data_IF_532808141226
#
_entry.id   IF_532808141226
#
_cell.length_a   1.000
_cell.length_b   1.000
_cell.length_c   1.000
_cell.angle_alpha   90.00
_cell.angle_beta   90.00
_cell.angle_gamma   90.00
#
_symmetry.space_group_name_H-M   'P 1'
#
loop_
_entity.id
_entity.type
_entity.pdbx_description
1 polymer ?
#
# COMPACT_ATOMS: atom_id res chain seq x y z
N UNK A 1 -5.22 -16.37 26.07
CA UNK A 1 -3.99 -16.91 25.01
C UNK A 1 -4.69 -15.05 24.44
N UNK A 2 -3.89 -13.92 24.82
CA UNK A 2 -4.49 -12.76 24.73
C UNK A 2 -4.28 -12.54 23.05
N UNK A 3 -4.67 -11.97 22.36
CA UNK A 3 -4.80 -11.96 20.90
C UNK A 3 -4.48 -10.21 21.03
N UNK A 4 -2.59 -10.18 20.58
CA UNK A 4 -2.66 -8.33 20.39
C UNK A 4 -3.01 -7.69 19.31
N UNK A 5 -3.42 -6.75 19.68
CA UNK A 5 -4.34 -5.82 18.96
C UNK A 5 -3.65 -5.62 17.55
N UNK A 6 -3.79 -5.58 16.59
CA UNK A 6 -2.97 -4.98 15.49
C UNK A 6 -2.18 -3.63 15.78
N UNK A 7 -1.10 -3.58 16.01
CA UNK A 7 0.03 -2.16 16.11
C UNK A 7 -0.52 -1.45 14.66
N UNK A 8 -2.07 -0.01 14.72
CA UNK A 8 -1.71 0.86 14.08
C UNK A 8 -0.73 1.67 15.11
N UNK A 9 0.08 1.52 14.46
CA UNK A 9 1.55 2.57 14.80
C UNK A 9 0.95 3.82 14.77
N UNK A 10 0.41 4.28 16.44
CA UNK A 10 -0.34 5.85 16.14
C UNK A 10 1.13 6.84 16.53
N UNK A 11 2.15 6.95 15.15
CA UNK A 11 2.58 8.47 15.10
C UNK A 11 3.42 8.19 13.72
N UNK A 12 2.63 8.72 12.62
CA UNK A 12 3.00 9.71 11.36
C UNK A 12 1.61 9.70 11.04
N UNK A 13 1.30 11.61 11.26
CA UNK A 13 0.54 12.40 10.37
C UNK A 13 -0.68 11.76 10.31
N UNK A 14 -2.08 12.28 11.06
CA UNK A 14 -3.61 12.35 10.80
C UNK A 14 -3.45 13.21 9.71
N UNK A 15 -3.36 12.66 8.37
CA UNK A 15 -3.95 13.42 6.68
C UNK A 15 -4.05 12.14 5.83
N UNK A 16 -4.74 11.85 5.62
CA UNK A 16 -5.80 11.19 4.17
C UNK A 16 -5.05 9.84 4.06
N UNK A 17 -4.21 9.72 4.15
CA UNK A 17 -3.57 8.35 3.66
C UNK A 17 -2.32 7.61 4.58
N UNK A 18 -2.37 6.73 5.48
CA UNK A 18 -1.51 6.00 6.68
C UNK A 18 -1.41 4.63 5.62
N UNK A 19 0.14 4.74 6.01
CA UNK A 19 0.34 3.10 5.74
C UNK A 19 0.13 2.22 7.00
N UNK A 20 -1.02 1.49 6.10
CA UNK A 20 -1.25 0.09 6.87
C UNK A 20 -0.86 -1.23 6.74
N UNK A 21 -0.50 -1.44 8.28
CA UNK A 21 0.51 -2.90 8.08
C UNK A 21 -0.55 -4.10 8.94
N UNK A 22 -1.20 -4.96 8.57
CA UNK A 22 -2.11 -6.10 9.34
C UNK A 22 -1.05 -7.60 9.11
N UNK A 23 -0.55 -7.84 10.19
CA UNK A 23 0.11 -8.91 10.90
C UNK A 23 -0.38 -10.14 10.42
N UNK A 24 -2.01 -10.26 10.56
CA UNK A 24 -2.89 -11.46 10.11
C UNK A 24 -4.13 -11.03 10.36
N UNK A 25 -4.70 -11.24 9.12
CA UNK A 25 -5.93 -11.13 8.33
C UNK A 25 -6.87 -11.81 9.11
N UNK A 26 -7.02 -12.93 9.54
CA UNK A 26 -7.93 -13.62 10.13
C UNK A 26 -7.92 -13.08 11.98
N UNK A 27 -6.77 -12.49 12.52
CA UNK A 27 -7.13 -11.90 13.56
C UNK A 27 -7.58 -10.47 13.65
N UNK A 28 -7.45 -9.58 12.37
CA UNK A 28 -7.94 -8.32 12.51
C UNK A 28 -9.29 -7.68 11.84
N UNK A 29 -10.46 -8.39 11.74
CA UNK A 29 -11.61 -7.94 11.90
C UNK A 29 -12.30 -7.56 12.94
N UNK A 30 -12.71 -6.16 12.48
CA UNK A 30 -13.36 -5.75 10.58
C UNK A 30 -12.26 -5.44 10.04
N UNK A 31 -11.25 -4.78 10.45
CA UNK A 31 -10.34 -3.92 9.45
C UNK A 31 -9.47 -5.17 9.01
N UNK A 32 -9.33 -4.68 7.22
CA UNK A 32 -8.54 -5.22 6.67
C UNK A 32 -9.82 -6.18 5.67
N UNK A 33 -10.31 -5.68 4.11
CA UNK A 33 -11.43 -6.30 3.66
C UNK A 33 -11.19 -8.01 3.00
N UNK A 34 -11.35 -8.68 3.73
CA UNK A 34 -10.70 -10.21 3.11
C UNK A 34 -11.51 -10.75 1.56
N UNK A 35 -12.74 -9.87 1.14
CA UNK A 35 -12.90 -10.44 -0.01
C UNK A 35 -12.22 -9.58 -1.43
N UNK A 36 -11.34 -9.09 -1.05
CA UNK A 36 -10.65 -8.78 -2.25
C UNK A 36 -9.67 -10.23 -2.30
N UNK A 37 -8.72 -10.53 -1.68
CA UNK A 37 -8.20 -11.59 -1.11
C UNK A 37 -8.47 -12.58 -0.78
N UNK A 38 -10.21 -12.75 -1.08
CA UNK A 38 -11.21 -14.28 -0.81
C UNK A 38 -10.72 -15.06 -2.26
N UNK A 39 -10.47 -14.90 -3.20
CA UNK A 39 -10.11 -15.45 -4.59
C UNK A 39 -8.52 -15.84 -5.01
N UNK A 40 -7.39 -14.66 -3.77
CA UNK A 40 -5.94 -14.91 -4.33
C UNK A 40 -5.38 -15.94 -3.09
N UNK A 41 -5.12 -17.05 -3.20
CA UNK A 41 -4.06 -17.73 -2.76
C UNK A 41 -3.89 -17.20 -1.18
N UNK A 42 -4.23 -18.09 0.13
CA UNK A 42 -3.96 -17.88 1.35
C UNK A 42 -3.63 -16.90 1.90
N UNK A 43 -3.57 -15.74 1.35
CA UNK A 43 -3.01 -14.47 1.87
C UNK A 43 -3.43 -14.14 3.80
N UNK A 44 -2.56 -13.82 4.41
CA UNK A 44 -2.27 -14.02 5.59
C UNK A 44 -1.83 -12.68 6.44
N UNK A 45 -1.49 -12.02 5.68
CA UNK A 45 -0.48 -10.75 6.31
C UNK A 45 -0.47 -9.64 4.93
N UNK A 46 -0.74 -8.43 4.93
CA UNK A 46 -0.38 -7.36 4.27
C UNK A 46 -0.13 -6.24 4.66
N UNK A 47 1.06 -5.71 4.07
CA UNK A 47 1.28 -4.27 4.27
C UNK A 47 0.84 -3.34 2.85
N UNK A 48 0.59 -2.29 2.96
CA UNK A 48 -0.50 -1.72 2.29
C UNK A 48 -0.01 0.21 2.37
N UNK A 49 0.86 0.36 1.51
CA UNK A 49 1.84 1.33 1.43
C UNK A 49 1.15 2.59 0.56
N UNK A 50 0.38 3.50 1.09
CA UNK A 50 -0.22 4.49 -0.01
C UNK A 50 0.86 5.58 -0.89
N UNK A 51 0.18 5.37 -2.09
CA UNK A 51 0.92 6.24 -3.64
C UNK A 51 0.26 7.67 -3.25
N UNK A 52 0.84 8.61 -2.62
CA UNK A 52 0.06 10.03 -2.55
C UNK A 52 0.92 11.02 -3.33
N UNK A 53 -0.05 11.50 -4.07
CA UNK A 53 0.97 12.55 -5.32
C UNK A 53 0.16 14.33 -4.59
N UNK A 54 0.95 14.48 -3.99
CA UNK A 54 0.73 15.99 -3.21
C UNK A 54 0.03 15.70 -2.37
N UNK A 55 -1.47 15.94 -2.60
CA UNK A 55 -2.42 15.64 -1.65
C UNK A 55 -3.35 14.72 -2.01
N UNK A 56 -3.22 14.01 -3.08
CA UNK A 56 -4.36 13.15 -3.61
C UNK A 56 -3.35 11.83 -3.57
N UNK A 57 -4.48 10.91 -3.34
CA UNK A 57 -4.11 9.10 -3.08
C UNK A 57 -4.06 8.96 -4.61
N UNK A 58 -3.11 8.43 -5.03
CA UNK A 58 -3.32 8.36 -6.88
C UNK A 58 -3.16 6.38 -6.77
N UNK A 59 -2.90 5.67 -5.70
CA UNK A 59 -2.75 4.44 -5.73
C UNK A 59 -2.52 3.87 -4.37
N UNK A 60 -2.26 2.39 -4.13
CA UNK A 60 -1.87 1.78 -3.39
C UNK A 60 -1.11 0.61 -3.84
N UNK A 61 -0.03 0.52 -3.02
CA UNK A 61 1.30 -0.40 -3.14
C UNK A 61 0.85 -1.68 -1.99
N UNK A 62 0.81 -3.05 -2.56
CA UNK A 62 0.30 -3.76 -1.43
C UNK A 62 1.66 -4.67 -1.33
N UNK A 63 2.23 -5.42 0.01
CA UNK A 63 2.69 -6.18 0.04
C UNK A 63 2.12 -7.82 0.95
N UNK A 64 1.77 -8.51 0.02
CA UNK A 64 1.00 -9.77 0.80
C UNK A 64 2.02 -11.25 1.12
N UNK A 65 1.58 -11.82 2.12
CA UNK A 65 2.71 -12.44 2.92
C UNK A 65 1.73 -13.98 3.07
N UNK A 66 2.05 -15.10 2.93
CA UNK A 66 0.97 -16.43 3.21
C UNK A 66 0.97 -16.39 4.33
N UNK A 67 1.66 -16.32 5.42
CA UNK A 67 1.98 -16.64 6.65
C UNK A 67 1.58 -15.41 7.75
N UNK A 68 1.03 -15.76 8.56
CA UNK A 68 1.22 -14.11 9.70
C UNK A 68 2.66 -13.48 9.65
N UNK A 69 2.56 -12.12 9.54
CA UNK A 69 4.21 -11.74 9.62
C UNK A 69 4.40 -10.52 10.30
N UNK A 70 4.83 -10.70 11.69
CA UNK A 70 5.00 -8.66 11.97
C UNK A 70 5.71 -7.96 10.79
N UNK A 71 5.59 -7.05 10.39
CA UNK A 71 6.31 -6.11 9.97
C UNK A 71 6.83 -5.20 10.51
N UNK A 72 8.15 -5.28 10.63
CA UNK A 72 9.24 -4.47 11.62
C UNK A 72 9.27 -2.80 11.05
N UNK A 73 9.65 -2.15 11.95
CA UNK A 73 9.97 -0.78 11.30
C UNK A 73 10.86 -0.54 10.13
N UNK A 74 11.62 -0.95 10.05
CA UNK A 74 12.82 -1.06 8.99
C UNK A 74 12.09 -1.26 7.75
N UNK A 75 11.24 -2.68 7.78
CA UNK A 75 10.29 -2.92 6.50
C UNK A 75 9.06 -2.17 6.06
N UNK A 76 8.58 -1.35 6.94
CA UNK A 76 7.83 -0.39 7.07
C UNK A 76 8.47 0.64 6.60
N UNK A 77 9.19 1.66 6.75
CA UNK A 77 10.47 2.52 6.44
C UNK A 77 10.75 2.25 4.61
N UNK A 78 10.94 1.10 4.61
CA UNK A 78 11.34 0.91 2.87
C UNK A 78 10.11 0.77 2.41
N UNK A 79 9.41 -0.08 2.52
CA UNK A 79 7.94 0.50 1.67
C UNK A 79 7.51 1.46 1.55
N UNK A 80 7.62 2.49 2.85
CA UNK A 80 6.99 3.99 2.38
C UNK A 80 7.85 4.46 1.51
N UNK A 81 9.64 4.42 1.48
CA UNK A 81 10.42 4.86 -0.09
C UNK A 81 10.01 4.40 -0.89
N UNK A 82 9.86 2.81 -1.37
CA UNK A 82 9.49 2.50 -2.05
C UNK A 82 8.20 3.08 -3.19
N UNK A 83 7.11 3.22 -2.30
CA UNK A 83 6.01 4.12 -2.43
C UNK A 83 6.54 5.33 -3.34
N UNK A 84 7.38 5.95 -2.52
CA UNK A 84 7.78 7.49 -2.87
C UNK A 84 8.37 7.79 -4.38
N UNK A 85 9.05 6.38 -4.74
CA UNK A 85 9.69 6.11 -5.94
C UNK A 85 8.88 5.63 -6.85
N UNK A 86 7.53 4.67 -6.53
CA UNK A 86 6.51 4.27 -7.78
C UNK A 86 5.96 5.83 -7.98
N UNK A 87 5.59 6.61 -7.29
CA UNK A 87 5.08 7.76 -7.54
C UNK A 87 5.81 8.64 -8.81
N UNK A 88 7.18 8.40 -8.34
CA UNK A 88 8.07 9.32 -9.45
C UNK A 88 7.83 8.65 -10.54
N UNK A 89 8.19 7.26 -10.79
CA UNK A 89 7.94 6.35 -11.93
C UNK A 89 6.82 6.67 -12.30
N UNK A 90 5.58 6.22 -11.81
CA UNK A 90 4.15 6.64 -12.35
C UNK A 90 3.98 7.97 -13.14
N UNK A 91 4.37 8.87 -12.49
CA UNK A 91 4.44 10.67 -13.04
C UNK A 91 5.13 10.24 -14.70
N UNK A 92 6.36 9.76 -14.45
CA UNK A 92 7.26 9.90 -16.21
C UNK A 92 6.24 9.35 -16.68
N UNK A 93 6.09 7.86 -16.72
CA UNK A 93 5.02 6.85 -17.28
C UNK A 93 3.80 7.95 -17.57
N UNK A 94 3.19 8.74 -17.21
CA UNK A 94 2.35 8.95 -17.78
C UNK A 94 2.51 10.38 -18.73
N UNK A 95 3.51 11.24 -18.01
CA UNK A 95 3.99 12.22 -19.46
C UNK A 95 4.65 11.88 -20.56
N UNK A 96 5.31 10.52 -20.21
CA UNK A 96 5.63 9.68 -22.01
C UNK A 96 4.89 9.55 -22.57
N UNK A 97 3.42 9.13 -22.22
CA UNK A 97 2.46 8.82 -23.22
C UNK A 97 1.43 10.21 -23.55
N UNK A 98 1.92 10.88 -22.88
CA UNK A 98 1.36 11.86 -23.46
C UNK A 98 2.19 13.24 -24.82
N UNK A 99 3.59 13.27 -24.42
CA UNK A 99 4.15 13.31 -25.43
C UNK A 99 4.36 12.56 -26.94
N UNK A 100 3.75 11.15 -26.69
CA UNK A 100 3.60 9.93 -27.94
C UNK A 100 2.16 10.44 -28.58
N UNK A 101 1.22 10.96 -28.37
CA UNK A 101 0.05 11.75 -29.25
C UNK A 101 0.65 12.32 -30.29
N UNK A 102 0.67 11.25 -32.15
CA UNK A 102 1.01 12.30 -33.03
C UNK A 102 0.30 13.84 -33.31
N UNK A 103 0.15 14.46 -33.30
CA UNK A 103 -0.31 15.94 -33.81
C UNK A 103 -0.25 15.31 -35.44
N UNK A 104 -1.68 14.73 -35.55
CA UNK A 104 -1.78 14.07 -36.31
C UNK A 104 -3.11 15.66 -37.18
N UNK A 105 -2.02 16.19 -38.46
CA UNK A 105 -2.56 16.68 -39.61
C UNK A 105 -3.56 17.07 -39.81
N UNK A 106 -3.94 18.37 -39.77
CA UNK A 106 -4.59 19.18 -40.62
C UNK A 106 -3.68 20.83 -41.24
#
# INVERSE_FOLDING_TARGET
>A
MAAQAPLVLENVLVGMADLIAINDLHAATPQGFPHVAAHALPVRAVMSVPLVEGTELIGVLDFYARMGRNWDRTEVETGSRLGELMVIVLRVLADSRTDSSPSGQM
#
